data_IF_614844092046
#
_entry.id   IF_614844092046
#
_cell.length_a   1.000
_cell.length_b   1.000
_cell.length_c   1.000
_cell.angle_alpha   90.00
_cell.angle_beta   90.00
_cell.angle_gamma   90.00
#
_symmetry.space_group_name_H-M   'P 1'
#
loop_
_entity.id
_entity.type
_entity.pdbx_description
1 polymer ?
#
# COMPACT_ATOMS: atom_id res chain seq x y z
N UNK A 1 13.01 21.35 -0.91
CA UNK A 1 11.53 20.65 -0.35
C UNK A 1 11.90 18.90 -0.47
N UNK A 2 11.54 18.36 0.57
CA UNK A 2 11.27 17.18 0.37
C UNK A 2 10.50 16.48 0.02
N UNK A 3 10.80 15.77 -1.52
CA UNK A 3 9.48 15.34 -2.31
C UNK A 3 8.43 13.84 -1.32
N UNK A 4 7.52 14.17 -1.25
CA UNK A 4 6.85 13.02 -0.90
C UNK A 4 6.25 12.14 -1.54
N UNK A 5 7.07 10.94 -0.86
CA UNK A 5 7.25 10.08 -1.63
C UNK A 5 6.14 9.00 -1.61
N UNK A 6 5.47 9.30 -0.71
CA UNK A 6 3.44 8.82 -0.54
C UNK A 6 3.57 9.28 -2.30
N UNK A 7 3.24 10.58 -1.42
CA UNK A 7 2.18 11.35 -3.10
C UNK A 7 2.84 10.94 -4.39
N UNK A 8 4.37 10.56 -4.58
CA UNK A 8 4.73 10.31 -5.79
C UNK A 8 3.98 9.07 -6.05
N UNK A 9 3.81 7.60 -4.91
CA UNK A 9 3.77 6.58 -5.35
C UNK A 9 2.34 6.43 -5.65
N UNK A 10 1.43 6.83 -5.29
CA UNK A 10 0.15 7.50 -5.20
C UNK A 10 -0.47 8.05 -6.51
N UNK A 11 0.45 8.74 -7.20
CA UNK A 11 0.37 9.52 -8.62
C UNK A 11 0.28 8.18 -8.99
N UNK A 12 1.58 7.50 -9.34
CA UNK A 12 2.04 6.45 -10.27
C UNK A 12 0.95 5.51 -10.48
N UNK A 13 0.51 5.35 -9.01
CA UNK A 13 -0.84 4.21 -9.50
C UNK A 13 -2.41 4.59 -9.16
N UNK A 14 -2.40 5.87 -9.60
CA UNK A 14 -3.46 6.49 -9.45
C UNK A 14 -4.89 5.82 -10.37
N UNK A 15 -4.22 5.69 -11.41
CA UNK A 15 -4.81 5.01 -12.35
C UNK A 15 -5.68 3.83 -12.42
N UNK A 16 -4.73 3.03 -11.87
CA UNK A 16 -5.26 1.65 -11.21
C UNK A 16 -5.83 1.60 -9.73
N UNK A 17 -5.75 2.48 -9.14
CA UNK A 17 -6.64 2.95 -7.75
C UNK A 17 -7.76 3.17 -8.14
N UNK A 18 -8.11 4.18 -8.95
CA UNK A 18 -9.35 4.63 -9.72
C UNK A 18 -10.03 3.13 -10.06
N UNK A 19 -9.25 2.13 -10.68
CA UNK A 19 -10.19 1.42 -11.31
C UNK A 19 -10.67 0.58 -10.32
N UNK A 20 -9.86 0.10 -9.14
CA UNK A 20 -11.06 -0.59 -8.31
C UNK A 20 -11.09 0.12 -7.40
N UNK A 21 -11.89 1.77 -7.51
CA UNK A 21 -12.82 2.48 -6.93
C UNK A 21 -11.96 3.37 -6.06
N UNK A 22 -10.76 3.26 -5.61
CA UNK A 22 -10.50 3.91 -4.73
C UNK A 22 -10.37 5.56 -5.07
N UNK A 23 -10.65 6.83 -4.41
CA UNK A 23 -10.53 8.06 -4.38
C UNK A 23 -9.32 8.62 -4.09
N UNK A 24 -8.00 8.53 -4.64
CA UNK A 24 -6.63 8.88 -4.34
C UNK A 24 -6.89 10.50 -3.78
N UNK A 25 -7.38 11.28 -4.02
CA UNK A 25 -7.80 12.68 -3.33
C UNK A 25 -8.66 12.67 -1.89
N UNK A 26 -8.67 11.43 -1.88
CA UNK A 26 -9.80 11.29 -0.37
C UNK A 26 -8.08 10.72 0.61
N UNK A 27 -7.11 9.99 0.22
CA UNK A 27 -6.26 9.65 0.92
C UNK A 27 -5.46 10.39 1.78
N UNK A 28 -5.65 10.14 3.11
CA UNK A 28 -5.08 11.10 4.14
C UNK A 28 -4.09 10.11 5.17
N UNK A 29 -2.84 10.71 5.28
CA UNK A 29 -2.18 10.01 6.18
C UNK A 29 -2.55 9.73 7.15
N UNK A 30 -2.73 8.40 8.12
CA UNK A 30 -3.07 8.77 9.60
C UNK A 30 -2.70 8.55 10.42
N UNK A 31 -2.06 9.18 11.41
CA UNK A 31 -1.24 8.78 12.71
C UNK A 31 -2.66 7.84 13.42
N UNK A 32 -1.77 6.74 14.09
CA UNK A 32 -2.63 5.59 14.30
C UNK A 32 -1.86 6.25 16.22
N UNK A 33 -2.66 6.65 17.16
CA UNK A 33 -2.14 6.61 18.10
C UNK A 33 -2.47 5.57 19.26
N UNK A 34 -0.98 4.76 19.96
CA UNK A 34 -1.77 4.20 21.13
C UNK A 34 -2.48 4.39 22.59
N UNK A 35 -2.99 3.69 23.11
CA UNK A 35 -3.58 3.73 24.47
C UNK A 35 -2.87 5.32 25.13
N UNK A 36 -1.66 5.69 24.92
CA UNK A 36 -0.79 5.87 25.74
C UNK A 36 -0.56 7.71 24.80
N UNK A 37 -1.57 8.24 23.93
CA UNK A 37 -1.33 8.78 23.27
C UNK A 37 0.03 8.94 22.03
N UNK A 38 0.74 7.34 22.28
CA UNK A 38 1.79 7.57 21.02
C UNK A 38 1.82 7.42 19.50
N UNK A 39 2.39 7.59 18.64
CA UNK A 39 2.16 7.66 17.88
C UNK A 39 2.52 5.85 17.24
N UNK A 40 1.97 5.26 16.47
CA UNK A 40 1.89 3.68 16.76
C UNK A 40 2.01 2.72 15.23
N UNK A 41 2.65 1.96 14.85
CA UNK A 41 3.78 1.48 15.75
C UNK A 41 4.77 2.58 15.70
N UNK A 42 6.07 2.51 16.66
CA UNK A 42 7.03 3.45 16.95
C UNK A 42 8.05 2.93 16.29
N UNK A 43 8.35 2.22 15.79
CA UNK A 43 9.69 1.92 15.08
C UNK A 43 9.32 1.03 13.57
N UNK A 44 8.34 1.13 13.05
CA UNK A 44 7.97 0.54 11.79
C UNK A 44 7.89 1.55 10.32
N UNK A 45 8.78 1.42 9.63
CA UNK A 45 8.32 2.55 8.50
C UNK A 45 7.62 2.55 7.48
N UNK A 46 6.11 1.63 7.74
CA UNK A 46 5.12 1.87 7.32
C UNK A 46 3.67 2.46 7.76
N UNK A 47 4.01 3.51 6.66
CA UNK A 47 2.64 4.80 6.72
C UNK A 47 1.78 4.09 6.50
N UNK A 48 0.61 3.61 7.41
CA UNK A 48 -0.61 3.00 7.12
C UNK A 48 -2.01 4.50 6.78
N UNK A 49 -2.15 4.22 5.37
CA UNK A 49 -2.80 5.49 4.93
C UNK A 49 -4.47 5.16 5.01
N UNK A 50 -4.79 6.08 5.15
CA UNK A 50 -6.80 5.37 5.04
C UNK A 50 -7.22 6.43 3.47
N UNK A 51 -7.74 5.63 2.90
CA UNK A 51 -8.34 6.23 1.81
C UNK A 51 -10.28 5.90 1.64
N UNK A 52 -11.06 6.96 1.11
CA UNK A 52 -11.97 5.94 0.72
C UNK A 52 -12.30 5.86 -0.74
N UNK A 53 -12.92 4.83 -0.58
CA UNK A 53 -13.72 4.76 -2.33
C UNK A 53 -15.18 5.05 -2.45
N UNK A 54 -15.31 5.08 -4.10
CA UNK A 54 -16.40 5.77 -4.23
C UNK A 54 -17.55 5.90 -3.95
N UNK A 55 -17.97 4.62 -3.01
CA UNK A 55 -19.18 3.71 -2.34
C UNK A 55 -18.69 4.24 -0.97
N UNK A 56 -17.76 4.57 -0.52
CA UNK A 56 -17.86 4.92 0.93
C UNK A 56 -16.98 3.60 1.81
N UNK A 57 -16.49 2.66 0.67
CA UNK A 57 -15.62 1.83 1.30
C UNK A 57 -14.39 2.22 1.74
N UNK A 58 -13.60 1.92 2.90
CA UNK A 58 -12.61 2.20 3.40
C UNK A 58 -11.22 1.41 2.86
N UNK A 59 -10.61 2.15 2.88
CA UNK A 59 -8.80 1.26 2.33
C UNK A 59 -7.96 1.71 3.42
N UNK A 60 -6.97 0.54 3.42
CA UNK A 60 -5.96 0.39 4.52
C UNK A 60 -4.92 0.15 3.84
N UNK A 61 -4.17 1.40 3.79
CA UNK A 61 -3.01 1.01 2.28
C UNK A 61 -1.94 1.45 2.85
N UNK A 62 -0.99 -0.13 2.41
CA UNK A 62 0.52 -0.12 2.98
C UNK A 62 1.66 0.51 2.16
N UNK A 63 2.50 1.63 2.13
CA UNK A 63 3.07 1.97 1.21
C UNK A 63 4.56 2.15 1.23
N UNK A 64 5.24 1.57 0.63
CA UNK A 64 6.64 1.53 0.35
C UNK A 64 7.41 1.58 -0.66
N UNK A 65 8.75 2.29 -0.94
CA UNK A 65 9.38 2.46 -2.17
C UNK A 65 10.07 0.94 -2.49
N UNK A 66 10.51 -0.19 -1.49
CA UNK A 66 11.18 -1.19 -1.47
C UNK A 66 10.40 -2.55 -0.51
N UNK A 67 9.28 -2.89 -0.76
CA UNK A 67 8.90 -4.10 -0.21
C UNK A 67 9.38 -5.34 -0.22
N UNK A 68 10.19 -5.41 1.20
CA UNK A 68 10.38 -7.08 1.41
C UNK A 68 9.20 -7.74 2.47
N UNK A 69 9.13 -9.26 2.80
CA UNK A 69 8.32 -9.77 2.95
C UNK A 69 8.24 -9.15 4.88
N UNK A 70 9.23 -8.60 5.41
CA UNK A 70 8.93 -8.37 6.39
C UNK A 70 8.17 -6.95 6.23
N UNK A 71 8.63 -6.17 5.60
CA UNK A 71 7.38 -5.03 5.40
C UNK A 71 6.40 -5.31 5.71
N UNK A 72 5.62 -6.49 4.40
CA UNK A 72 4.66 -6.99 4.06
C UNK A 72 3.69 -7.68 5.21
N UNK A 73 4.44 -7.81 5.64
CA UNK A 73 4.21 -8.80 7.19
C UNK A 73 4.08 -7.68 8.22
N UNK A 74 4.64 -6.67 8.55
CA UNK A 74 4.41 -5.44 9.32
C UNK A 74 3.38 -5.07 9.20
N UNK A 75 2.95 -4.71 8.18
CA UNK A 75 1.47 -3.85 7.31
C UNK A 75 0.48 -4.86 7.92
N UNK A 76 1.00 -6.07 7.47
CA UNK A 76 -0.39 -7.15 7.90
C UNK A 76 -1.09 -7.24 9.57
N UNK A 77 0.38 -6.97 10.21
CA UNK A 77 -0.23 -7.34 11.65
C UNK A 77 -0.82 -5.73 11.88
N UNK A 78 -0.49 -4.36 11.52
CA UNK A 78 -0.59 -3.02 11.70
C UNK A 78 -2.01 -3.44 11.11
N UNK A 79 -2.77 -3.66 10.05
CA UNK A 79 -3.82 -3.78 9.33
C UNK A 79 -4.60 -4.41 10.71
N UNK A 80 -4.83 -5.32 10.97
CA UNK A 80 -5.12 -6.28 11.82
C UNK A 80 -5.96 -5.57 12.84
N UNK A 81 -4.40 -5.24 13.46
CA UNK A 81 -4.69 -4.45 14.67
C UNK A 81 -5.33 -3.46 14.77
N UNK A 82 -5.79 -2.24 13.96
CA UNK A 82 -6.55 -1.89 13.18
C UNK A 82 -8.20 -1.98 12.87
N UNK A 83 -8.28 -3.55 12.44
CA UNK A 83 -9.32 -4.14 12.11
C UNK A 83 -10.30 -4.17 13.72
N UNK A 84 -9.67 -4.70 14.40
CA UNK A 84 -9.87 -5.04 16.23
C UNK A 84 -9.78 -3.85 16.95
N UNK A 85 -9.54 -2.25 16.31
CA UNK A 85 -9.95 -1.09 17.16
C UNK A 85 -11.11 -0.76 16.37
N UNK A 86 -11.69 -1.35 15.52
CA UNK A 86 -12.55 -0.83 14.79
C UNK A 86 -12.90 -0.33 13.60
N UNK A 87 -11.59 -0.03 12.89
CA UNK A 87 -11.16 0.49 11.52
C UNK A 87 -11.17 -0.63 10.67
N UNK A 88 -12.34 -0.90 10.33
CA UNK A 88 -12.35 -1.62 9.00
C UNK A 88 -12.17 -1.46 7.53
N UNK A 89 -11.27 -1.83 7.01
CA UNK A 89 -10.94 -1.13 5.60
C UNK A 89 -10.51 -2.68 4.43
N UNK A 90 -10.77 -2.17 2.85
CA UNK A 90 -9.85 -2.99 1.95
C UNK A 90 -8.57 -2.85 2.41
N UNK A 91 -7.85 -3.93 2.82
CA UNK A 91 -6.20 -4.29 2.63
C UNK A 91 -5.56 -3.89 1.29
N UNK A 92 -4.73 -3.04 1.18
CA UNK A 92 -3.56 -3.24 0.13
C UNK A 92 -2.35 -2.56 0.11
N UNK A 93 -1.83 -3.35 -0.48
CA UNK A 93 -0.23 -2.44 -0.48
C UNK A 93 0.44 -2.12 -1.40
N UNK A 94 1.12 -1.01 -1.76
CA UNK A 94 1.30 -0.42 -2.92
C UNK A 94 2.92 -0.32 -2.62
N UNK A 95 3.49 -0.96 -3.75
CA UNK A 95 5.54 -0.82 -3.54
C UNK A 95 5.89 -0.31 -4.97
N UNK A 96 7.12 0.53 -4.99
CA UNK A 96 8.01 0.92 -6.36
C UNK A 96 8.40 -0.32 -6.51
N UNK A 97 8.82 -1.27 -5.95
CA UNK A 97 9.46 -2.38 -6.14
C UNK A 97 9.43 -3.60 -4.95
N UNK A 98 8.73 -4.86 -5.29
CA UNK A 98 8.45 -5.64 -4.43
C UNK A 98 9.42 -6.69 -4.83
N UNK A 99 9.93 -7.67 -3.56
CA UNK A 99 10.52 -8.84 -3.56
C UNK A 99 9.29 -10.45 -3.84
N UNK A 100 10.00 -11.11 -4.37
CA UNK A 100 9.19 -12.34 -4.77
C UNK A 100 8.63 -12.88 -3.71
N UNK A 101 9.36 -12.66 -2.38
CA UNK A 101 9.39 -13.03 -0.79
C UNK A 101 7.88 -12.70 -0.41
N UNK A 102 7.92 -10.77 -0.70
CA UNK A 102 7.11 -10.25 -0.17
C UNK A 102 5.46 -10.82 -1.43
N UNK A 103 5.75 -10.89 -2.63
CA UNK A 103 4.08 -10.45 -3.45
C UNK A 103 3.45 -12.32 -2.98
N UNK A 104 4.47 -13.37 -2.27
CA UNK A 104 4.31 -14.59 -2.25
C UNK A 104 3.43 -14.70 -1.18
N UNK A 105 3.82 -13.50 0.01
CA UNK A 105 3.00 -13.40 1.49
C UNK A 105 2.08 -12.32 0.98
N UNK A 106 1.68 -11.41 0.32
CA UNK A 106 0.82 -10.99 -0.30
C UNK A 106 -0.63 -11.77 -0.92
N UNK A 107 -0.28 -12.62 -1.29
CA UNK A 107 -0.88 -13.36 -1.56
C UNK A 107 -1.65 -14.86 -1.11
N UNK A 108 -0.41 -15.22 0.12
CA UNK A 108 -0.85 -16.24 0.98
C UNK A 108 -2.15 -15.41 2.04
N UNK A 109 -2.02 -14.52 2.24
CA UNK A 109 -3.15 -13.05 3.08
C UNK A 109 -3.93 -12.69 2.53
N UNK A 110 -4.33 -12.66 0.82
CA UNK A 110 -5.38 -12.44 0.33
C UNK A 110 -4.99 -10.65 0.08
N UNK A 111 -4.17 -10.40 0.03
CA UNK A 111 -4.10 -8.54 0.20
C UNK A 111 -3.08 -8.47 -1.38
N UNK A 112 -4.14 -7.84 -1.84
CA UNK A 112 -3.93 -6.80 -3.48
C UNK A 112 -2.50 -6.09 -3.34
N UNK A 113 -1.68 -6.44 -4.31
CA UNK A 113 -0.77 -5.56 -4.51
C UNK A 113 -0.10 -4.89 -5.89
N UNK A 114 -0.07 -3.66 -5.54
CA UNK A 114 0.73 -3.09 -7.15
C UNK A 114 1.57 -2.49 -6.87
N UNK A 115 2.27 -3.00 -7.48
CA UNK A 115 4.22 -2.39 -7.42
C UNK A 115 4.55 -1.94 -8.99
N UNK A 116 5.69 -1.54 -9.16
CA UNK A 116 6.27 -1.07 -10.56
C UNK A 116 7.66 -2.72 -10.27
N UNK A 117 7.73 -2.82 -11.55
CA UNK A 117 9.03 -3.26 -12.16
C UNK A 117 10.05 -2.44 -12.97
N UNK A 118 11.20 -2.29 -12.18
CA UNK A 118 11.97 -1.39 -13.69
C UNK A 118 12.89 -2.04 -13.93
N UNK A 119 12.60 -1.83 -15.51
CA UNK A 119 12.96 -2.72 -16.63
C UNK A 119 13.47 -1.75 -17.18
N UNK A 120 15.11 -1.92 -17.22
CA UNK A 120 16.28 -1.44 -18.13
C UNK A 120 15.61 -1.61 -19.29
N UNK A 121 15.86 -0.11 -20.38
CA UNK A 121 15.87 -0.56 -21.57
C UNK A 121 17.26 0.22 -22.33
N UNK A 122 17.99 -0.87 -22.89
CA UNK A 122 19.62 -0.62 -23.12
C UNK A 122 19.71 0.47 -23.91
N UNK A 123 18.29 1.27 -24.27
CA UNK A 123 18.79 2.56 -25.42
C UNK A 123 18.39 3.91 -24.68
N UNK A 124 17.14 3.80 -23.57
CA UNK A 124 16.88 5.08 -23.10
C UNK A 124 16.93 5.12 -21.93
N UNK A 125 17.78 4.74 -20.77
CA UNK A 125 17.35 4.71 -19.59
C UNK A 125 16.49 3.51 -18.82
N UNK A 126 16.34 4.05 -17.37
CA UNK A 126 15.34 2.99 -16.57
C UNK A 126 13.76 3.42 -16.99
N UNK A 127 13.31 2.72 -17.33
CA UNK A 127 11.67 3.25 -17.61
C UNK A 127 11.23 2.36 -15.78
N UNK A 128 10.60 2.85 -15.76
CA UNK A 128 9.27 2.48 -14.18
C UNK A 128 8.24 1.73 -15.24
N UNK A 129 7.98 0.31 -15.13
CA UNK A 129 6.83 -0.52 -15.81
C UNK A 129 6.16 -0.59 -14.51
N UNK A 130 4.93 -0.15 -14.33
CA UNK A 130 3.62 -0.49 -13.46
C UNK A 130 3.38 -1.87 -13.61
N UNK A 131 3.90 -2.54 -12.58
CA UNK A 131 3.01 -3.91 -12.70
C UNK A 131 2.02 -4.31 -12.28
N UNK A 132 0.62 -4.26 -12.48
CA UNK A 132 -0.24 -4.59 -11.76
C UNK A 132 -0.40 -6.15 -11.17
N UNK A 133 -0.66 -6.73 -10.05
CA UNK A 133 -0.87 -7.82 -9.50
C UNK A 133 -2.48 -8.18 -8.77
N UNK A 134 -3.16 -7.62 -9.46
CA UNK A 134 -4.55 -8.18 -9.18
C UNK A 134 -5.16 -9.45 -8.95
N UNK A 135 -5.02 -10.11 -7.47
CA UNK A 135 -5.84 -11.03 -7.29
C UNK A 135 -6.99 -10.56 -6.65
N UNK A 136 -8.27 -10.12 -7.45
CA UNK A 136 -9.55 -10.77 -7.02
C UNK A 136 -9.97 -12.19 -6.56
N UNK A 137 -10.40 -12.46 -5.02
CA UNK A 137 -11.03 -13.27 -4.98
C UNK A 137 -12.28 -13.03 -5.85
N UNK A 138 -12.63 -13.72 -6.85
CA UNK A 138 -14.11 -14.28 -6.88
C UNK A 138 -14.47 -15.24 -6.21
N UNK A 139 -15.57 -13.95 -5.48
CA UNK A 139 -16.61 -14.50 -4.62
C UNK A 139 -17.74 -15.73 -4.97
#
# INVERSE_FOLDING_TARGET
>A
MEMDMEGTILEVFRKDLTKIGLNVDTIRRTEIFDEEEQVFPREIPIEVTIGEGRSGEKYILGISLIANEEEVRNFSTLSSLLERMGMKGNRIFLAVHMTKEALKFCEKEGIPAFFGKLVEKEEEGDVLETITHMMLRRG
#
